data_IF_925208721172
#
_entry.id   IF_925208721172
#
_cell.length_a   1.000
_cell.length_b   1.000
_cell.length_c   1.000
_cell.angle_alpha   90.00
_cell.angle_beta   90.00
_cell.angle_gamma   90.00
#
_symmetry.space_group_name_H-M   'P 1'
#
loop_
_entity.id
_entity.type
_entity.pdbx_description
1 polymer ?
#
# COMPACT_ATOMS: atom_id res chain seq x y z
N UNK A 1 48.73 47.85 35.96
CA UNK A 1 48.58 48.52 35.72
C UNK A 1 48.86 48.54 34.07
N UNK A 2 47.26 49.30 33.42
CA UNK A 2 47.63 48.68 31.82
C UNK A 2 46.37 49.20 31.45
N UNK A 3 45.26 50.29 31.77
CA UNK A 3 44.12 50.81 30.78
C UNK A 3 44.84 51.18 29.34
N UNK A 4 44.57 51.46 28.90
CA UNK A 4 42.72 52.20 28.15
C UNK A 4 42.82 50.96 26.83
N UNK A 5 41.65 50.55 26.44
CA UNK A 5 40.84 50.04 25.04
C UNK A 5 40.25 51.02 24.62
N UNK A 6 40.62 51.84 23.04
CA UNK A 6 39.44 53.33 22.87
C UNK A 6 38.16 52.43 22.11
N UNK A 7 37.16 53.30 22.62
CA UNK A 7 35.78 54.03 21.99
C UNK A 7 36.10 54.17 20.86
N UNK A 8 35.34 53.31 20.07
CA UNK A 8 34.90 53.87 18.29
C UNK A 8 33.26 53.24 18.41
N UNK A 9 32.24 54.34 18.40
CA UNK A 9 30.94 54.47 18.31
C UNK A 9 30.36 53.83 17.19
N UNK A 10 29.72 52.75 17.42
CA UNK A 10 28.93 51.91 16.06
C UNK A 10 27.24 52.18 16.64
N UNK A 11 27.04 53.27 15.41
CA UNK A 11 24.91 53.71 15.44
C UNK A 11 24.45 52.85 15.63
N UNK A 12 23.65 52.83 16.80
CA UNK A 12 22.02 51.62 16.17
C UNK A 12 21.24 52.10 15.30
N UNK A 13 21.05 51.22 14.21
CA UNK A 13 19.92 51.35 13.38
C UNK A 13 18.64 50.47 13.93
N UNK A 14 17.99 50.76 14.41
CA UNK A 14 16.87 50.62 14.92
C UNK A 14 15.90 50.25 13.94
N UNK A 15 15.79 48.83 12.96
CA UNK A 15 14.19 48.51 12.99
C UNK A 15 13.71 48.51 11.47
N UNK A 16 13.93 47.78 10.88
CA UNK A 16 12.50 47.02 9.57
C UNK A 16 12.05 45.73 9.69
N UNK A 17 10.87 45.23 9.80
CA UNK A 17 10.73 44.21 9.84
C UNK A 17 10.14 43.55 8.26
N UNK A 18 10.89 42.54 8.55
CA UNK A 18 11.00 41.90 6.79
C UNK A 18 10.02 41.15 6.42
N UNK A 19 9.30 41.42 5.61
CA UNK A 19 7.75 41.29 4.88
C UNK A 19 7.65 39.68 4.50
N UNK A 20 7.42 38.67 5.44
CA UNK A 20 7.58 37.05 5.02
C UNK A 20 6.40 37.43 4.20
N UNK A 21 6.81 37.38 2.42
CA UNK A 21 5.51 36.96 1.70
C UNK A 21 4.45 35.94 1.90
N UNK A 22 3.29 35.77 1.89
CA UNK A 22 2.28 35.04 2.23
C UNK A 22 2.25 34.02 0.96
N UNK A 23 2.49 32.58 1.35
CA UNK A 23 2.39 31.39 0.46
C UNK A 23 2.34 30.31 1.23
N UNK A 24 0.95 30.16 1.98
CA UNK A 24 0.80 29.23 2.56
C UNK A 24 -0.02 28.38 1.11
N UNK A 25 0.54 26.54 1.31
CA UNK A 25 0.61 25.75 0.24
C UNK A 25 -1.07 25.57 0.16
N UNK A 26 -1.81 25.53 -1.32
CA UNK A 26 -3.07 25.31 -0.87
C UNK A 26 -3.49 23.94 -0.59
N UNK A 27 -5.04 24.72 0.02
CA UNK A 27 -5.83 23.27 0.74
C UNK A 27 -5.68 22.36 0.08
N UNK A 28 -5.02 21.47 0.46
CA UNK A 28 -5.54 19.75 0.09
C UNK A 28 -6.95 19.32 0.33
N UNK A 29 -7.06 19.61 -1.16
CA UNK A 29 -8.77 18.68 -0.94
C UNK A 29 -8.57 17.62 -0.09
N UNK A 30 -9.46 17.50 0.84
CA UNK A 30 -10.00 16.07 1.41
C UNK A 30 -9.99 15.54 0.99
N UNK A 31 -9.19 14.46 -0.13
CA UNK A 31 -9.84 13.22 -0.16
C UNK A 31 -10.28 12.49 0.51
N UNK A 32 -11.55 12.50 0.95
CA UNK A 32 -12.44 11.74 2.16
C UNK A 32 -12.47 10.53 1.45
N UNK A 33 -11.31 9.98 1.37
CA UNK A 33 -11.50 8.30 1.68
C UNK A 33 -11.66 7.80 2.99
N UNK A 34 -12.87 7.40 2.97
CA UNK A 34 -13.84 7.39 4.14
C UNK A 34 -13.17 5.76 4.42
N UNK A 35 -11.56 5.76 5.03
CA UNK A 35 -11.39 4.77 5.92
C UNK A 35 -12.04 4.85 7.01
N UNK A 36 -12.96 4.05 7.75
CA UNK A 36 -13.32 3.59 9.32
C UNK A 36 -12.18 3.94 10.13
N UNK A 37 -11.12 5.06 9.72
CA UNK A 37 -10.55 5.31 11.30
C UNK A 37 -10.87 5.23 12.75
N UNK A 38 -10.73 3.52 12.91
CA UNK A 38 -11.46 3.21 14.71
C UNK A 38 -10.19 3.92 15.25
N UNK A 39 -10.53 5.18 15.91
CA UNK A 39 -9.86 5.62 17.04
C UNK A 39 -9.97 4.64 18.24
N UNK A 40 -8.60 3.91 18.86
CA UNK A 40 -8.74 3.41 19.78
C UNK A 40 -8.07 4.34 20.53
N UNK A 41 -9.33 4.51 21.65
CA UNK A 41 -9.09 5.43 22.70
C UNK A 41 -7.73 4.52 23.63
N UNK A 42 -7.07 5.08 23.95
CA UNK A 42 -5.81 4.91 25.04
C UNK A 42 -6.41 4.99 26.42
N UNK A 43 -6.75 3.86 27.24
CA UNK A 43 -7.26 4.15 28.40
C UNK A 43 -6.37 3.96 29.55
N UNK A 44 -5.18 3.88 29.65
CA UNK A 44 -4.31 3.39 30.50
C UNK A 44 -3.30 4.30 30.14
N UNK A 45 -2.36 4.34 30.78
CA UNK A 45 -0.74 4.29 30.92
C UNK A 45 -0.12 3.59 30.32
N UNK A 46 -0.08 2.23 30.59
CA UNK A 46 0.64 1.31 30.04
C UNK A 46 0.28 1.21 28.59
N UNK A 47 -0.72 1.57 27.88
CA UNK A 47 -1.34 1.49 26.73
C UNK A 47 -0.72 2.44 25.83
N UNK A 48 -0.34 3.48 26.56
CA UNK A 48 0.04 4.95 26.20
C UNK A 48 2.05 4.65 26.27
N UNK A 49 2.41 4.00 27.13
CA UNK A 49 4.05 3.83 26.97
C UNK A 49 4.33 2.99 26.10
N UNK A 50 3.26 1.34 25.98
CA UNK A 50 3.39 0.76 24.52
C UNK A 50 3.18 1.16 23.49
N UNK A 51 2.46 2.18 23.26
CA UNK A 51 2.31 3.20 22.09
C UNK A 51 3.85 3.64 21.65
N UNK A 52 3.51 4.61 22.82
CA UNK A 52 5.68 5.03 22.72
C UNK A 52 6.70 4.24 22.62
N UNK A 53 6.63 3.08 23.03
CA UNK A 53 7.65 2.29 23.03
C UNK A 53 7.74 1.69 21.89
N UNK A 54 7.06 1.07 21.15
CA UNK A 54 6.45 0.76 19.69
C UNK A 54 6.73 1.85 18.69
N UNK A 55 7.28 3.09 19.09
CA UNK A 55 7.87 3.59 18.22
C UNK A 55 9.59 3.65 18.36
N UNK A 56 10.39 3.96 16.86
CA UNK A 56 9.69 3.50 15.55
C UNK A 56 9.31 2.26 15.55
N UNK A 57 7.96 1.64 14.79
CA UNK A 57 7.47 0.84 14.67
C UNK A 57 8.54 0.22 13.87
N UNK A 58 8.79 -1.51 14.81
CA UNK A 58 9.58 -2.28 13.87
C UNK A 58 9.57 -3.05 12.47
N UNK A 59 10.12 -3.09 11.83
CA UNK A 59 10.00 -3.60 10.27
C UNK A 59 9.06 -4.63 9.97
N UNK A 60 8.73 -5.24 11.33
CA UNK A 60 7.70 -6.48 10.87
C UNK A 60 6.45 -5.84 11.67
N UNK A 61 5.77 -4.74 12.50
CA UNK A 61 4.91 -4.16 12.75
C UNK A 61 4.31 -3.04 12.14
N UNK A 62 5.45 -2.67 10.68
CA UNK A 62 4.96 -1.92 9.75
C UNK A 62 4.74 -2.87 8.97
N UNK A 63 5.05 -3.91 8.22
CA UNK A 63 4.56 -5.04 7.76
C UNK A 63 3.07 -5.36 7.97
N UNK A 64 2.87 -5.82 8.98
CA UNK A 64 1.45 -6.51 9.21
C UNK A 64 0.69 -5.53 9.19
N UNK A 65 0.84 -4.13 9.39
CA UNK A 65 -0.42 -3.15 9.90
C UNK A 65 -0.46 -2.72 8.12
N UNK A 66 0.59 -2.54 7.02
CA UNK A 66 0.63 -2.60 5.40
C UNK A 66 -0.11 -3.78 5.25
N UNK A 67 0.06 -5.41 5.88
CA UNK A 67 -0.55 -6.24 4.76
C UNK A 67 -2.11 -6.63 5.56
N UNK A 68 -2.42 -5.60 6.74
CA UNK A 68 -4.06 -5.98 7.33
C UNK A 68 -4.94 -4.36 6.61
N UNK A 69 -3.87 -3.11 5.81
CA UNK A 69 -4.06 -2.18 5.17
C UNK A 69 -4.42 -2.77 3.84
N UNK A 70 -4.18 -3.52 3.14
CA UNK A 70 -4.10 -4.31 2.13
C UNK A 70 -4.98 -5.18 1.80
N UNK A 71 -5.16 -6.27 2.74
CA UNK A 71 -6.44 -7.28 2.89
C UNK A 71 -7.72 -5.95 3.16
N UNK A 72 -7.61 -5.33 3.80
CA UNK A 72 -9.14 -4.42 3.55
C UNK A 72 -9.09 -3.70 2.29
N UNK A 73 -8.69 -3.45 2.03
CA UNK A 73 -8.05 -2.60 0.24
C UNK A 73 -9.25 -3.92 -0.93
N UNK A 74 -8.39 -5.36 -0.50
CA UNK A 74 -9.08 -6.82 -1.41
C UNK A 74 -10.36 -7.10 -0.76
N UNK A 75 -10.89 -6.36 0.00
CA UNK A 75 -12.27 -6.80 0.30
C UNK A 75 -12.95 -6.11 0.21
N UNK A 76 -12.50 -4.94 -0.83
CA UNK A 76 -13.41 -3.81 -0.85
C UNK A 76 -14.26 -4.03 -2.77
N UNK A 77 -15.28 -3.71 -2.88
CA UNK A 77 -16.46 -3.68 -3.80
C UNK A 77 -15.99 -2.88 -5.04
N UNK A 78 -14.96 -1.52 -4.88
CA UNK A 78 -14.46 -0.79 -6.20
C UNK A 78 -13.38 -2.08 -6.43
N UNK A 79 -13.28 -2.17 -7.96
CA UNK A 79 -12.77 -2.89 -8.25
C UNK A 79 -11.33 -2.74 -8.54
N UNK A 80 -10.80 -1.11 -8.96
CA UNK A 80 -9.85 -0.14 -8.93
C UNK A 80 -9.25 -0.31 -7.57
N UNK A 81 -9.85 0.16 -6.33
CA UNK A 81 -9.51 -0.15 -4.79
C UNK A 81 -8.83 -1.75 -4.42
N UNK A 82 -9.49 -3.02 -5.41
CA UNK A 82 -9.37 -3.99 -4.94
C UNK A 82 -8.30 -4.52 -5.87
N UNK A 83 -8.08 -3.94 -7.12
CA UNK A 83 -6.58 -4.07 -7.86
C UNK A 83 -5.46 -3.76 -7.63
N UNK A 84 -5.20 -2.42 -6.82
CA UNK A 84 -4.47 -1.75 -5.76
C UNK A 84 -4.06 -2.68 -4.69
N UNK A 85 -5.34 -3.50 -4.18
CA UNK A 85 -4.63 -4.31 -2.45
C UNK A 85 -3.74 -5.46 -3.31
N UNK A 86 -4.17 -5.83 -4.23
CA UNK A 86 -4.03 -7.42 -4.79
C UNK A 86 -2.49 -7.16 -5.23
N UNK A 87 -2.66 -6.31 -6.13
CA UNK A 87 -0.90 -5.58 -6.10
C UNK A 87 0.48 -5.28 -5.00
N UNK A 88 -0.21 -4.79 -4.51
CA UNK A 88 0.33 -4.47 -3.14
C UNK A 88 0.94 -5.88 -2.36
N UNK A 89 -0.69 -6.50 -2.28
CA UNK A 89 -0.22 -8.10 -1.41
C UNK A 89 0.52 -8.52 -2.33
N UNK A 90 0.27 -9.07 -3.58
CA UNK A 90 2.07 -9.76 -4.63
C UNK A 90 2.99 -8.82 -4.90
N UNK A 91 3.42 -7.46 -4.19
CA UNK A 91 4.46 -7.10 -4.07
C UNK A 91 4.88 -7.37 -2.58
N UNK A 92 4.44 -7.26 -1.74
CA UNK A 92 4.84 -8.30 -0.28
C UNK A 92 5.23 -9.39 -0.49
N UNK A 93 4.76 -10.58 -1.64
CA UNK A 93 4.59 -11.60 -1.52
C UNK A 93 5.91 -11.78 -2.40
N UNK A 94 6.52 -10.97 -2.94
CA UNK A 94 7.83 -11.51 -3.99
C UNK A 94 8.98 -11.67 -3.20
N UNK A 95 8.89 -10.74 -1.69
CA UNK A 95 10.08 -11.41 -1.11
C UNK A 95 9.45 -12.54 -0.01
N UNK A 96 10.01 -13.47 0.07
CA UNK A 96 10.04 -14.93 1.17
C UNK A 96 9.66 -14.47 2.61
N UNK A 97 10.58 -13.49 2.54
CA UNK A 97 10.63 -13.04 4.91
C UNK A 97 9.74 -12.56 5.01
N UNK A 98 8.67 -11.86 3.83
CA UNK A 98 7.17 -11.58 4.19
C UNK A 98 6.01 -12.34 4.65
N UNK A 99 6.51 -13.67 4.03
CA UNK A 99 5.48 -14.98 3.90
C UNK A 99 4.74 -15.34 5.23
N UNK A 100 5.11 -15.16 6.23
CA UNK A 100 5.04 -15.39 7.78
C UNK A 100 4.02 -14.67 8.40
N UNK A 101 4.03 -13.50 7.59
CA UNK A 101 2.72 -12.12 8.10
C UNK A 101 1.97 -12.31 7.24
N UNK A 102 1.98 -12.88 6.10
CA UNK A 102 0.97 -13.11 5.38
C UNK A 102 0.00 -14.39 5.52
N UNK A 103 -0.62 -14.11 6.60
CA UNK A 103 -1.16 -15.05 7.33
C UNK A 103 -2.33 -16.15 6.42
N UNK A 104 -2.69 -16.90 7.03
CA UNK A 104 -4.46 -17.46 6.20
C UNK A 104 -5.28 -17.12 5.65
N UNK A 105 -5.89 -15.97 6.37
CA UNK A 105 -6.76 -15.06 6.30
C UNK A 105 -7.06 -14.09 4.84
N UNK A 106 -5.20 -13.79 4.75
CA UNK A 106 -4.92 -12.92 3.52
C UNK A 106 -4.81 -13.56 2.72
N UNK A 107 -4.43 -14.90 2.53
CA UNK A 107 -3.92 -16.00 1.23
C UNK A 107 -5.46 -16.19 0.99
N UNK A 108 -6.71 -16.47 1.68
CA UNK A 108 -8.23 -16.79 1.23
C UNK A 108 -8.95 -15.83 0.67
N UNK A 109 -8.61 -14.31 0.89
CA UNK A 109 -9.34 -13.34 0.23
C UNK A 109 -8.77 -13.40 -0.92
N UNK A 110 -7.33 -13.57 -0.97
CA UNK A 110 -6.82 -13.46 -2.36
C UNK A 110 -7.21 -14.70 -3.53
N UNK A 111 -7.33 -15.52 -2.88
CA UNK A 111 -8.14 -16.62 -3.43
C UNK A 111 -9.59 -16.34 -4.02
N UNK A 112 -10.25 -15.83 -3.58
CA UNK A 112 -11.79 -15.13 -3.71
C UNK A 112 -11.46 -13.92 -5.23
N UNK A 113 -10.95 -13.13 -5.10
CA UNK A 113 -9.77 -12.51 -6.40
C UNK A 113 -9.58 -13.51 -7.18
N UNK A 114 -9.55 -14.76 -7.24
CA UNK A 114 -9.59 -15.62 -9.00
C UNK A 114 -11.09 -15.66 -9.09
N UNK A 115 -11.92 -15.56 -8.67
CA UNK A 115 -13.35 -15.13 -9.56
C UNK A 115 -13.91 -14.00 -9.38
N UNK A 116 -13.00 -13.07 -9.53
CA UNK A 116 -13.23 -11.17 -9.72
C UNK A 116 -13.78 -11.34 -11.49
N UNK A 117 -14.64 -10.53 -11.58
CA UNK A 117 -14.91 -10.26 -13.21
C UNK A 117 -14.05 -9.55 -14.29
N UNK A 118 -13.22 -9.04 -13.34
CA UNK A 118 -12.35 -7.84 -14.14
C UNK A 118 -10.95 -8.86 -13.95
N UNK A 119 -10.47 -8.91 -15.28
CA UNK A 119 -9.49 -9.83 -15.66
C UNK A 119 -7.75 -9.37 -15.60
N UNK A 120 -7.78 -7.96 -14.77
CA UNK A 120 -6.75 -7.39 -14.34
C UNK A 120 -6.19 -7.76 -12.87
N UNK A 121 -7.52 -7.91 -12.04
CA UNK A 121 -7.63 -8.31 -10.77
C UNK A 121 -7.36 -10.34 -10.51
N UNK A 122 -7.78 -10.79 -11.79
CA UNK A 122 -7.83 -12.17 -11.37
C UNK A 122 -6.46 -12.13 -12.14
N UNK A 123 -5.48 -12.14 -13.17
CA UNK A 123 -4.13 -12.19 -13.24
C UNK A 123 -3.28 -11.59 -12.54
N UNK A 124 -3.22 -10.29 -11.31
CA UNK A 124 -2.70 -10.27 -10.59
C UNK A 124 -2.93 -11.00 -9.44
N UNK A 125 -3.79 -11.51 -8.83
CA UNK A 125 -3.76 -12.43 -8.18
C UNK A 125 -3.44 -13.60 -8.13
N UNK A 126 -2.90 -14.29 -9.79
CA UNK A 126 -2.45 -15.46 -9.94
C UNK A 126 -0.98 -15.27 -9.54
N UNK A 127 -0.33 -13.79 -9.78
CA UNK A 127 0.90 -13.57 -9.83
C UNK A 127 1.73 -13.20 -7.88
N UNK A 128 0.45 -13.10 -7.35
CA UNK A 128 0.51 -13.12 -5.96
C UNK A 128 0.45 -14.79 -5.55
N UNK A 129 -0.50 -15.43 -5.99
CA UNK A 129 -0.68 -16.78 -5.69
C UNK A 129 1.10 -17.66 -5.88
N UNK A 130 1.53 -17.29 -7.11
CA UNK A 130 2.30 -17.66 -7.85
C UNK A 130 3.72 -17.48 -6.55
N UNK A 131 3.89 -15.72 -6.24
CA UNK A 131 5.21 -15.57 -5.70
C UNK A 131 4.73 -16.07 -3.81
N UNK A 132 3.35 -16.41 -3.27
CA UNK A 132 3.09 -17.39 -2.16
C UNK A 132 3.36 -18.55 -2.63
N UNK A 133 3.45 -19.74 -3.78
CA UNK A 133 3.32 -20.64 -3.79
C UNK A 133 5.27 -21.21 -3.52
N UNK A 134 5.82 -20.74 -3.11
CA UNK A 134 7.58 -21.01 -2.55
C UNK A 134 7.29 -21.27 -1.07
N UNK A 135 6.26 -20.91 -0.31
CA UNK A 135 6.01 -21.11 0.91
C UNK A 135 5.36 -22.48 1.09
N UNK A 136 6.11 -23.39 1.73
CA UNK A 136 5.29 -25.21 1.92
C UNK A 136 3.64 -24.45 2.60
N UNK A 137 3.28 -23.41 3.83
CA UNK A 137 2.50 -23.22 4.40
C UNK A 137 1.39 -22.91 3.42
N UNK A 138 1.76 -21.91 2.84
CA UNK A 138 0.91 -21.38 1.67
C UNK A 138 0.44 -22.34 0.47
N UNK A 139 0.91 -23.20 -0.33
CA UNK A 139 0.95 -24.40 -0.86
C UNK A 139 -0.07 -25.12 -0.07
N UNK A 140 -0.04 -25.67 0.84
CA UNK A 140 -0.96 -26.16 1.40
C UNK A 140 -2.49 -25.51 2.09
N UNK A 141 -2.51 -24.42 2.02
CA UNK A 141 -3.92 -23.41 2.06
C UNK A 141 -4.06 -23.66 0.95
N UNK A 142 -3.57 -23.14 -0.38
CA UNK A 142 -3.64 -23.25 -1.88
C UNK A 142 -4.85 -24.93 -1.99
N UNK A 143 -4.27 -25.75 -1.46
CA UNK A 143 -4.87 -27.22 -1.22
C UNK A 143 -6.23 -27.13 -0.84
N UNK A 144 -6.02 -26.54 0.11
CA UNK A 144 -7.43 -26.80 1.02
C UNK A 144 -8.39 -26.01 0.06
N UNK A 145 -8.25 -24.62 -0.57
CA UNK A 145 -9.00 -23.78 -0.95
C UNK A 145 -8.90 -24.36 -2.67
N UNK A 146 -8.66 -25.24 -3.56
CA UNK A 146 -9.18 -25.41 -4.53
C UNK A 146 -8.51 -24.84 -5.46
N UNK A 147 -7.30 -23.65 -5.17
CA UNK A 147 -6.94 -22.98 -6.14
C UNK A 147 -6.18 -23.80 -7.40
N UNK A 148 -5.78 -24.94 -8.05
CA UNK A 148 -5.87 -25.44 -8.82
C UNK A 148 -6.57 -25.70 -9.81
N UNK A 149 -7.67 -25.90 -9.25
CA UNK A 149 -8.97 -26.10 -9.66
C UNK A 149 -9.13 -25.15 -10.61
N UNK A 150 -9.45 -24.14 -9.50
CA UNK A 150 -9.97 -22.53 -10.28
C UNK A 150 -8.47 -22.24 -11.01
N UNK A 151 -7.19 -22.01 -10.78
CA UNK A 151 -6.89 -21.80 -11.93
C UNK A 151 -6.54 -22.51 -13.55
N UNK A 152 -6.93 -23.94 -13.27
CA UNK A 152 -7.29 -24.85 -14.12
C UNK A 152 -8.48 -24.04 -15.24
N UNK A 153 -9.91 -23.70 -14.73
CA UNK A 153 -11.21 -23.42 -15.35
C UNK A 153 -10.51 -21.83 -15.57
N UNK A 154 -9.32 -20.85 -15.10
CA UNK A 154 -8.59 -19.49 -15.48
C UNK A 154 -8.26 -19.86 -16.89
N UNK A 155 -7.59 -20.83 -17.43
CA UNK A 155 -6.94 -21.02 -18.17
C UNK A 155 -7.64 -21.55 -19.31
N UNK A 156 -8.64 -22.49 -19.01
CA UNK A 156 -9.40 -22.70 -20.27
C UNK A 156 -10.41 -21.70 -20.87
N UNK A 157 -10.90 -20.46 -19.93
CA UNK A 157 -11.89 -19.51 -20.19
C UNK A 157 -10.67 -18.31 -21.04
N UNK A 158 -9.51 -18.15 -20.49
CA UNK A 158 -8.52 -17.18 -21.05
C UNK A 158 -8.07 -18.15 -22.82
N UNK A 159 -7.63 -18.98 -22.75
CA UNK A 159 -7.55 -19.58 -24.21
C UNK A 159 -8.58 -19.83 -25.43
N UNK A 160 -9.90 -19.08 -24.61
CA UNK A 160 -11.09 -18.91 -25.59
C UNK A 160 -11.13 -16.94 -26.30
N UNK A 161 -10.30 -16.61 -25.58
CA UNK A 161 -10.28 -14.98 -25.71
C UNK A 161 -9.24 -14.57 -27.41
N UNK A 162 -10.35 -14.16 -28.38
CA UNK A 162 -9.63 -13.68 -29.32
C UNK A 162 -8.92 -12.58 -28.83
N UNK A 163 -7.27 -12.71 -29.56
CA UNK A 163 -6.41 -11.69 -29.81
C UNK A 163 -6.57 -10.49 -30.22
N UNK A 164 -6.98 -9.85 -29.91
CA UNK A 164 -7.34 -8.32 -30.27
C UNK A 164 -5.90 -7.85 -31.32
N UNK A 165 -5.59 -7.64 -31.89
CA UNK A 165 -4.22 -7.20 -32.92
C UNK A 165 -4.68 -5.68 -33.14
N UNK A 166 -3.79 -4.80 -32.61
CA UNK A 166 -3.54 -3.32 -32.78
C UNK A 166 -3.56 -3.08 -34.14
N UNK A 167 -3.87 -3.00 -35.09
CA UNK A 167 -3.60 -3.63 -36.44
C UNK A 167 -5.02 -2.91 -37.35
N UNK A 168 -6.08 -1.96 -37.42
CA UNK A 168 -6.91 -1.57 -38.22
C UNK A 168 -7.49 -0.40 -38.02
N UNK A 169 -6.02 0.38 -38.18
CA UNK A 169 -6.38 2.15 -38.13
C UNK A 169 -5.12 3.01 -38.73
N UNK A 170 -4.71 2.64 -39.69
CA UNK A 170 -4.03 3.21 -40.74
C UNK A 170 -4.76 2.45 -41.89
N UNK A 171 -5.94 2.99 -43.09
CA UNK A 171 -5.81 3.27 -44.35
C UNK A 171 -7.15 3.95 -44.85
N UNK A 172 -6.51 4.93 -45.64
CA UNK A 172 -7.71 6.30 -46.12
C UNK A 172 -7.69 7.34 -45.23
N UNK A 173 -6.44 8.20 -45.56
CA UNK A 173 -6.54 9.35 -46.25
C UNK A 173 -5.41 9.62 -47.30
N UNK A 174 -6.29 9.38 -49.24
CA UNK A 174 -5.93 9.86 -50.30
C UNK A 174 -6.36 11.25 -50.62
#
# INVERSE_FOLDING_TARGET
GGEEGHHHSGEADAGRPVAMSKGYPKKREKITARYDIKYREIKTNEDWLQLIYDQPWSGQARLRKTAEFLQAKVEHDDVEVQLEGVHGMWELAVNPDNHNDIVRVRVLCLVDCLKSPDWRVVHTTASAIWALSTSSSHRRTFGDAGVVQQLLVILKETMKLEVVTENSGKDESK
#
